data_IF_672599129147
#
_entry.id   IF_672599129147
#
_cell.length_a   1.000
_cell.length_b   1.000
_cell.length_c   1.000
_cell.angle_alpha   90.00
_cell.angle_beta   90.00
_cell.angle_gamma   90.00
#
_symmetry.space_group_name_H-M   'P 1'
#
loop_
_entity.id
_entity.type
_entity.pdbx_description
1 polymer ?
#
# COMPACT_ATOMS: atom_id res chain seq x y z
N UNK A 1 54.05 -52.68 60.27
CA UNK A 1 52.92 -51.88 60.20
C UNK A 1 53.36 -51.66 58.65
N UNK A 2 52.58 -51.85 57.96
CA UNK A 2 51.86 -51.82 56.22
C UNK A 2 51.00 -50.78 56.58
N UNK A 3 51.40 -49.66 55.93
CA UNK A 3 49.97 -48.84 55.50
C UNK A 3 49.71 -49.01 54.36
N UNK A 4 48.45 -49.23 53.85
CA UNK A 4 48.12 -49.39 52.56
C UNK A 4 47.79 -47.95 51.77
N UNK A 5 48.14 -47.76 50.85
CA UNK A 5 47.83 -46.40 50.03
C UNK A 5 46.62 -46.74 49.23
N UNK A 6 45.28 -46.30 49.19
CA UNK A 6 44.25 -46.30 48.67
C UNK A 6 44.58 -45.68 47.20
N UNK A 7 44.80 -46.26 45.94
CA UNK A 7 44.60 -45.04 45.05
C UNK A 7 43.01 -45.04 44.33
N UNK A 8 42.23 -43.86 44.34
CA UNK A 8 41.03 -43.54 44.02
C UNK A 8 41.24 -43.16 42.29
N UNK A 9 40.60 -44.11 41.79
CA UNK A 9 40.70 -44.07 40.45
C UNK A 9 39.41 -42.72 40.29
N UNK A 10 39.65 -41.56 40.33
CA UNK A 10 38.36 -40.77 39.44
C UNK A 10 37.90 -41.31 37.96
N UNK A 11 36.61 -42.05 37.62
CA UNK A 11 36.19 -42.08 36.86
C UNK A 11 35.53 -40.84 36.34
N UNK A 12 36.22 -39.87 35.45
CA UNK A 12 35.75 -38.62 34.44
C UNK A 12 34.51 -39.41 33.44
N UNK A 13 33.42 -39.06 33.45
CA UNK A 13 32.42 -39.62 32.52
C UNK A 13 32.85 -38.52 31.39
N UNK A 14 33.29 -38.97 30.16
CA UNK A 14 33.09 -37.90 29.30
C UNK A 14 32.08 -38.24 28.35
N UNK A 15 31.24 -36.91 28.81
CA UNK A 15 29.77 -36.00 27.92
C UNK A 15 29.69 -35.86 26.65
N UNK A 16 29.95 -37.49 25.93
CA UNK A 16 29.63 -37.18 24.73
C UNK A 16 28.41 -36.61 24.27
N UNK A 17 29.15 -35.08 24.18
CA UNK A 17 27.42 -34.11 23.22
C UNK A 17 27.31 -34.84 22.22
N UNK A 18 26.34 -35.81 21.97
CA UNK A 18 25.61 -35.99 20.63
C UNK A 18 25.60 -35.12 20.32
N UNK A 19 26.05 -33.88 19.37
CA UNK A 19 25.06 -33.27 18.12
C UNK A 19 24.63 -34.12 17.36
N UNK A 20 23.22 -34.09 17.94
CA UNK A 20 22.12 -34.56 17.06
C UNK A 20 22.08 -33.49 15.78
N UNK A 21 22.81 -34.06 14.73
CA UNK A 21 22.74 -33.67 13.39
C UNK A 21 21.47 -34.71 12.69
N UNK A 22 20.82 -34.04 12.60
CA UNK A 22 19.57 -34.95 11.91
C UNK A 22 20.12 -35.26 10.38
N UNK A 23 19.99 -36.58 10.24
CA UNK A 23 20.82 -37.26 8.55
C UNK A 23 19.62 -37.07 7.70
N UNK A 24 20.35 -37.04 6.65
CA UNK A 24 19.39 -37.17 5.11
C UNK A 24 18.52 -38.28 5.24
N UNK A 25 17.67 -38.20 4.90
CA UNK A 25 16.32 -39.53 4.90
C UNK A 25 16.70 -39.73 3.82
N UNK A 26 17.12 -39.13 2.79
CA UNK A 26 16.74 -39.39 0.65
C UNK A 26 18.13 -38.86 0.69
N UNK A 27 18.40 -39.01 -0.38
CA UNK A 27 19.13 -38.02 -1.77
C UNK A 27 18.99 -36.35 -1.91
N UNK A 28 17.46 -36.49 -1.78
CA UNK A 28 16.41 -35.32 -1.92
C UNK A 28 16.62 -34.39 -0.85
N UNK A 29 16.45 -35.04 0.34
CA UNK A 29 16.56 -34.32 1.51
C UNK A 29 17.75 -33.24 2.22
N UNK A 30 17.84 -32.38 1.22
CA UNK A 30 18.79 -31.58 0.94
C UNK A 30 18.37 -29.90 1.50
N UNK A 31 19.59 -29.16 2.11
CA UNK A 31 18.57 -27.91 2.61
C UNK A 31 18.25 -26.82 1.63
N UNK A 32 18.84 -26.76 0.74
CA UNK A 32 18.56 -26.37 -0.27
C UNK A 32 16.45 -26.34 -1.31
N UNK A 33 16.07 -28.16 -1.03
CA UNK A 33 15.09 -28.48 -1.61
C UNK A 33 14.32 -28.14 -0.43
N UNK A 34 14.64 -28.06 0.95
CA UNK A 34 13.57 -27.87 1.96
C UNK A 34 13.23 -25.92 2.11
N UNK A 35 14.59 -25.39 1.39
CA UNK A 35 14.39 -24.01 1.31
C UNK A 35 13.71 -23.80 -0.01
N UNK A 36 13.81 -24.43 -0.95
CA UNK A 36 13.10 -23.67 -1.84
C UNK A 36 11.41 -24.60 -1.66
N UNK A 37 11.27 -25.69 -0.98
CA UNK A 37 9.63 -25.90 -0.88
C UNK A 37 9.15 -24.92 0.39
N UNK A 38 9.88 -24.44 1.04
CA UNK A 38 9.11 -23.05 2.20
C UNK A 38 9.24 -21.79 1.24
N UNK A 39 10.07 -21.88 0.01
CA UNK A 39 9.60 -20.46 -0.64
C UNK A 39 7.94 -20.25 -1.14
N UNK A 40 8.23 -21.54 -1.52
CA UNK A 40 6.59 -21.93 -2.48
C UNK A 40 5.14 -21.96 -1.38
N UNK A 41 5.69 -22.26 -0.48
CA UNK A 41 4.67 -21.94 0.82
C UNK A 41 4.43 -20.56 1.13
N UNK A 42 5.66 -19.74 1.29
CA UNK A 42 5.51 -18.05 1.53
C UNK A 42 4.67 -17.74 0.11
N UNK A 43 5.12 -18.29 -1.38
CA UNK A 43 4.18 -18.00 -2.36
C UNK A 43 2.23 -18.34 -1.70
N UNK A 44 2.03 -19.13 -1.53
CA UNK A 44 1.10 -19.80 -1.07
C UNK A 44 0.14 -19.12 0.16
N UNK A 45 0.88 -18.54 0.67
CA UNK A 45 0.71 -17.75 2.36
C UNK A 45 0.27 -19.04 3.07
N UNK A 46 0.86 -20.00 2.84
CA UNK A 46 1.07 -21.00 4.41
C UNK A 46 2.36 -20.98 4.71
N UNK A 47 1.96 -19.52 5.93
CA UNK A 47 3.21 -19.65 6.74
C UNK A 47 3.87 -20.58 7.55
N UNK A 48 3.00 -21.15 8.24
CA UNK A 48 3.32 -22.68 9.15
C UNK A 48 4.12 -23.90 8.51
N UNK A 49 3.21 -24.04 7.37
CA UNK A 49 4.11 -25.05 6.43
C UNK A 49 5.70 -24.49 5.89
N UNK A 50 5.72 -23.37 5.55
CA UNK A 50 6.76 -22.34 5.65
C UNK A 50 7.75 -22.58 6.24
N UNK A 51 7.78 -22.82 7.67
CA UNK A 51 8.55 -22.41 9.05
C UNK A 51 8.64 -24.59 8.95
N UNK A 52 8.09 -25.32 8.51
CA UNK A 52 8.68 -26.66 8.97
C UNK A 52 9.29 -26.85 8.10
N UNK A 53 9.27 -26.17 6.61
CA UNK A 53 10.07 -26.68 5.82
C UNK A 53 11.79 -25.81 6.05
N UNK A 54 11.71 -24.76 6.31
CA UNK A 54 12.54 -23.85 6.78
C UNK A 54 13.66 -24.42 7.61
N UNK A 55 12.43 -25.01 9.04
CA UNK A 55 13.33 -25.51 9.99
C UNK A 55 14.03 -27.11 9.33
N UNK A 56 13.62 -27.56 8.95
CA UNK A 56 14.04 -29.05 8.04
C UNK A 56 15.66 -28.60 7.56
N UNK A 57 15.37 -27.52 6.86
CA UNK A 57 16.54 -26.65 6.06
C UNK A 57 17.73 -26.43 6.81
N UNK A 58 17.20 -25.79 8.46
CA UNK A 58 18.75 -25.40 8.74
C UNK A 58 18.74 -27.04 10.34
N UNK A 59 17.88 -27.71 10.14
CA UNK A 59 18.01 -28.93 10.91
C UNK A 59 19.36 -29.58 9.83
N UNK A 60 19.22 -29.91 8.74
CA UNK A 60 20.21 -30.33 8.10
C UNK A 60 21.60 -29.99 7.73
N UNK A 61 21.22 -28.13 7.51
CA UNK A 61 22.84 -27.73 8.26
C UNK A 61 22.33 -26.20 8.66
N UNK A 62 23.05 -26.51 10.08
CA UNK A 62 22.82 -24.90 10.45
C UNK A 62 24.08 -24.12 10.10
N UNK A 63 24.19 -23.76 9.27
CA UNK A 63 25.40 -22.83 8.63
C UNK A 63 24.29 -22.74 7.30
N UNK A 64 23.57 -22.89 6.85
CA UNK A 64 22.62 -22.44 5.55
C UNK A 64 21.73 -21.55 6.35
N UNK A 65 22.61 -20.11 5.37
CA UNK A 65 21.73 -19.21 5.84
C UNK A 65 20.62 -18.81 5.48
N UNK A 66 20.06 -19.23 4.20
CA UNK A 66 18.75 -19.12 3.74
C UNK A 66 17.75 -19.18 4.14
N UNK A 67 18.11 -20.88 4.98
CA UNK A 67 17.19 -21.55 5.60
C UNK A 67 16.55 -20.50 7.06
N UNK A 68 17.47 -19.49 7.68
CA UNK A 68 16.93 -18.76 8.88
C UNK A 68 16.55 -17.84 8.14
N UNK A 69 16.78 -17.11 7.00
CA UNK A 69 15.86 -15.96 6.28
C UNK A 69 14.52 -16.32 5.93
N UNK A 70 15.17 -17.29 5.57
CA UNK A 70 12.89 -17.68 4.97
C UNK A 70 12.23 -18.56 6.68
N UNK A 71 12.67 -18.64 7.86
CA UNK A 71 12.27 -18.61 9.00
C UNK A 71 11.66 -17.33 9.79
N UNK A 72 12.76 -16.41 9.25
CA UNK A 72 12.78 -14.92 9.79
C UNK A 72 11.46 -14.30 8.80
N UNK A 73 10.96 -14.74 7.41
CA UNK A 73 10.18 -14.34 6.62
C UNK A 73 8.92 -14.72 6.96
N UNK A 74 8.98 -15.65 7.34
CA UNK A 74 7.40 -16.50 7.88
C UNK A 74 7.37 -16.32 9.19
N UNK A 75 7.95 -15.92 9.97
CA UNK A 75 7.96 -15.29 11.72
C UNK A 75 7.33 -13.85 11.10
N UNK A 76 7.65 -13.02 10.13
CA UNK A 76 7.44 -11.25 9.58
C UNK A 76 6.03 -11.58 9.41
N UNK A 77 5.61 -12.65 8.54
CA UNK A 77 4.11 -12.53 7.97
C UNK A 77 3.04 -13.01 9.19
N UNK A 78 3.37 -14.37 10.06
CA UNK A 78 2.44 -14.43 11.52
C UNK A 78 2.98 -13.07 13.11
N UNK A 79 3.32 -11.86 12.29
CA UNK A 79 3.59 -10.98 13.80
C UNK A 79 4.54 -11.47 14.47
N UNK A 80 5.11 -12.29 14.53
CA UNK A 80 6.05 -12.78 15.50
C UNK A 80 8.02 -12.44 15.38
N UNK A 81 7.48 -10.95 15.26
CA UNK A 81 8.50 -10.51 15.06
C UNK A 81 9.70 -10.38 16.11
N UNK A 82 9.74 -10.94 17.43
CA UNK A 82 11.08 -10.94 17.95
C UNK A 82 11.78 -12.67 17.12
N UNK A 83 10.93 -13.55 16.86
CA UNK A 83 11.50 -14.16 16.07
C UNK A 83 12.14 -14.15 14.89
N UNK A 84 11.84 -12.77 14.06
CA UNK A 84 11.39 -12.95 12.33
C UNK A 84 12.82 -12.21 13.09
N UNK A 85 13.51 -11.14 13.79
CA UNK A 85 14.57 -9.88 14.24
C UNK A 85 15.93 -11.23 14.18
N UNK A 86 15.31 -12.05 15.15
CA UNK A 86 16.36 -13.47 15.28
C UNK A 86 16.82 -14.39 14.53
N UNK A 87 16.21 -14.42 13.25
CA UNK A 87 16.35 -15.64 12.23
C UNK A 87 16.92 -14.65 10.75
N UNK A 88 16.33 -13.10 11.34
CA UNK A 88 16.98 -12.29 10.05
C UNK A 88 18.38 -12.45 10.29
N UNK A 89 18.86 -12.03 11.66
CA UNK A 89 20.20 -11.79 12.41
C UNK A 89 21.14 -12.86 11.86
N UNK A 90 20.68 -14.37 12.26
CA UNK A 90 21.02 -15.32 11.86
C UNK A 90 21.70 -15.67 10.57
N UNK A 91 20.68 -15.21 9.64
CA UNK A 91 20.63 -15.23 8.69
C UNK A 91 21.42 -14.40 7.83
N UNK A 92 21.60 -13.23 8.01
CA UNK A 92 23.06 -12.41 7.68
C UNK A 92 24.28 -12.55 8.23
N UNK A 93 24.32 -13.00 9.39
CA UNK A 93 25.36 -13.32 10.37
C UNK A 93 26.12 -14.57 9.09
N UNK A 94 25.51 -15.13 9.27
CA UNK A 94 25.92 -16.96 8.47
C UNK A 94 26.30 -17.06 7.36
N UNK A 95 25.13 -15.63 6.47
CA UNK A 95 25.37 -15.83 4.89
C UNK A 95 25.72 -13.98 4.39
N UNK A 96 27.58 -13.78 5.56
CA UNK A 96 27.67 -12.25 5.28
C UNK A 96 28.52 -12.05 4.25
N UNK A 97 28.59 -12.99 3.55
CA UNK A 97 29.42 -12.93 2.12
C UNK A 97 28.22 -12.88 0.77
N UNK A 98 27.20 -13.26 1.18
CA UNK A 98 26.18 -13.87 0.50
C UNK A 98 25.23 -12.72 0.07
N UNK A 99 25.36 -12.39 -0.88
CA UNK A 99 24.08 -10.53 -0.89
C UNK A 99 22.82 -11.45 -1.06
N UNK A 100 22.15 -12.73 -1.69
CA UNK A 100 20.93 -13.27 -1.29
C UNK A 100 20.34 -12.88 0.35
N UNK A 101 21.25 -13.81 1.28
CA UNK A 101 21.10 -13.95 2.36
C UNK A 101 20.88 -12.59 2.96
N UNK A 102 21.86 -11.74 3.03
CA UNK A 102 21.59 -10.27 3.09
C UNK A 102 20.35 -9.87 2.31
N UNK A 103 20.16 -9.94 1.11
CA UNK A 103 18.91 -9.32 0.60
C UNK A 103 17.68 -9.95 1.49
N UNK A 104 17.48 -11.35 1.74
CA UNK A 104 16.61 -11.61 2.46
C UNK A 104 16.21 -11.26 3.89
N UNK A 105 17.51 -11.14 4.80
CA UNK A 105 17.58 -10.41 5.89
C UNK A 105 16.34 -8.87 6.00
N UNK A 106 17.12 -8.33 4.89
CA UNK A 106 16.72 -6.98 4.69
C UNK A 106 14.82 -7.08 4.36
N UNK A 107 14.54 -8.21 3.42
CA UNK A 107 12.94 -8.29 3.05
C UNK A 107 12.57 -8.66 4.17
N UNK A 108 12.93 -9.09 5.25
CA UNK A 108 12.09 -9.71 6.72
C UNK A 108 12.01 -8.52 7.17
N UNK A 109 12.92 -7.54 7.53
CA UNK A 109 12.54 -5.81 7.64
C UNK A 109 11.49 -5.16 7.24
N UNK A 110 11.33 -5.72 6.20
CA UNK A 110 10.26 -4.71 4.97
C UNK A 110 8.64 -5.47 5.89
N UNK A 111 8.38 -6.77 5.47
CA UNK A 111 7.28 -7.59 6.23
C UNK A 111 7.45 -6.58 7.28
N UNK A 112 8.06 -6.51 8.28
CA UNK A 112 7.58 -5.94 9.73
C UNK A 112 7.45 -4.39 9.94
N UNK A 113 7.15 -3.45 8.63
CA UNK A 113 6.86 -2.21 8.60
C UNK A 113 5.77 -1.82 9.36
N UNK A 114 4.75 -2.52 9.51
CA UNK A 114 3.75 -1.91 10.47
C UNK A 114 3.93 -1.94 11.79
N UNK A 115 4.55 -2.93 12.14
CA UNK A 115 5.08 -2.98 13.51
C UNK A 115 6.10 -2.52 14.16
N UNK A 116 7.45 -2.64 13.53
CA UNK A 116 8.52 -2.07 13.48
C UNK A 116 9.08 -0.46 13.32
N UNK A 117 9.36 0.19 14.13
CA UNK A 117 9.64 1.76 13.80
C UNK A 117 10.90 1.53 13.10
N UNK A 118 11.96 0.99 13.65
CA UNK A 118 13.26 1.00 12.67
C UNK A 118 13.21 0.11 11.70
N UNK A 119 12.34 -0.35 11.00
CA UNK A 119 12.23 -1.30 9.78
C UNK A 119 12.41 -0.70 8.89
N UNK A 120 12.53 0.31 8.04
CA UNK A 120 13.24 1.00 6.59
C UNK A 120 14.78 0.97 7.15
N UNK A 121 15.63 1.68 8.20
CA UNK A 121 16.93 1.95 8.41
C UNK A 121 17.50 0.37 8.29
N UNK A 122 17.17 -0.44 9.06
CA UNK A 122 17.29 -1.97 8.95
C UNK A 122 17.27 -2.46 7.86
N UNK A 123 16.11 -2.49 6.99
CA UNK A 123 16.04 -2.93 5.37
C UNK A 123 17.47 -2.40 4.73
N UNK A 124 17.13 -1.06 4.82
CA UNK A 124 18.40 -0.12 3.85
C UNK A 124 19.62 -1.20 4.21
N UNK A 125 20.29 -1.10 5.32
CA UNK A 125 21.37 -1.32 6.09
C UNK A 125 21.82 -2.77 5.43
N UNK A 126 20.75 -3.79 5.03
CA UNK A 126 21.35 -5.05 5.02
C UNK A 126 21.02 -5.17 3.33
N UNK A 127 20.39 -4.52 2.96
CA UNK A 127 20.15 -4.22 1.20
C UNK A 127 21.53 -3.99 0.71
N UNK A 128 21.73 -2.27 1.41
CA UNK A 128 22.92 -1.69 1.01
C UNK A 128 24.43 -2.82 1.05
N UNK A 129 23.99 -3.60 2.38
CA UNK A 129 25.75 -4.50 2.83
C UNK A 129 25.50 -5.56 1.04
N UNK A 130 24.35 -6.18 0.53
CA UNK A 130 24.32 -7.29 -0.18
C UNK A 130 24.75 -6.17 -1.56
N UNK A 131 24.19 -4.89 -1.71
CA UNK A 131 24.83 -4.33 -2.78
C UNK A 131 26.79 -3.92 -2.98
N UNK A 132 26.88 -3.76 -1.52
CA UNK A 132 28.62 -3.86 -1.71
C UNK A 132 29.32 -5.35 -1.82
N UNK A 133 28.61 -6.41 -1.51
CA UNK A 133 28.88 -7.77 -2.06
C UNK A 133 28.71 -8.20 -3.85
N UNK A 134 27.70 -7.60 -4.30
CA UNK A 134 27.70 -7.50 -5.84
C UNK A 134 26.69 -5.99 -5.82
N UNK A 135 27.36 -5.31 -6.81
CA UNK A 135 26.79 -4.44 -6.69
C UNK A 135 25.39 -4.65 -7.70
N UNK A 136 25.51 -5.20 -8.92
CA UNK A 136 24.33 -5.97 -9.47
C UNK A 136 23.08 -6.82 -9.26
N UNK A 137 23.06 -7.01 -7.89
CA UNK A 137 22.43 -7.81 -7.52
C UNK A 137 21.19 -7.34 -7.72
N UNK A 138 20.25 -8.13 -8.43
CA UNK A 138 19.12 -7.93 -8.89
C UNK A 138 17.96 -7.41 -7.89
N UNK A 139 18.38 -9.27 -6.62
CA UNK A 139 17.10 -8.80 -5.91
C UNK A 139 17.27 -7.94 -4.28
N UNK A 140 18.24 -7.33 -4.56
CA UNK A 140 18.83 -6.18 -3.61
C UNK A 140 18.53 -5.12 -3.60
N UNK A 141 18.28 -4.65 -5.54
CA UNK A 141 17.97 -3.67 -5.77
C UNK A 141 16.69 -3.45 -5.79
N UNK A 142 15.80 -4.22 -6.34
CA UNK A 142 14.44 -4.15 -6.35
C UNK A 142 14.00 -3.86 -4.56
N UNK A 143 14.39 -5.49 -3.81
CA UNK A 143 13.62 -5.24 -2.46
C UNK A 143 13.84 -3.68 -1.80
N UNK A 144 15.33 -3.08 -2.33
CA UNK A 144 15.35 -1.47 -2.12
C UNK A 144 14.29 0.13 -2.71
N UNK A 145 13.71 -0.98 -3.83
CA UNK A 145 12.84 -0.25 -4.28
C UNK A 145 11.46 -0.17 -3.80
N UNK A 146 11.08 -1.22 -3.40
CA UNK A 146 10.24 -1.72 -2.38
C UNK A 146 10.21 -1.09 -1.18
N UNK A 147 11.51 -1.15 -0.45
CA UNK A 147 11.27 -0.74 0.93
C UNK A 147 11.09 1.08 0.86
N UNK A 148 11.87 1.65 -0.30
CA UNK A 148 11.86 3.02 -0.70
C UNK A 148 10.37 3.62 -0.65
N UNK A 149 9.64 2.68 -1.45
CA UNK A 149 8.34 2.97 -1.38
C UNK A 149 7.56 2.78 -0.73
N UNK A 150 7.42 2.02 0.28
CA UNK A 150 7.00 2.01 1.80
C UNK A 150 7.09 2.74 2.69
N UNK A 151 8.61 3.40 2.47
CA UNK A 151 9.14 4.47 3.40
C UNK A 151 8.42 5.94 2.23
N UNK A 152 7.41 5.85 1.36
CA UNK A 152 6.64 7.58 1.18
C UNK A 152 8.26 7.92 0.08
N UNK A 153 9.08 7.44 -0.53
CA UNK A 153 10.39 7.70 -0.79
C UNK A 153 10.26 7.23 -2.60
N UNK A 154 9.49 8.00 -3.03
CA UNK A 154 8.91 7.82 -4.63
C UNK A 154 9.67 7.73 -5.32
N UNK A 155 10.63 8.86 -5.66
CA UNK A 155 11.31 8.71 -6.70
C UNK A 155 12.70 7.32 -6.66
N UNK A 156 12.82 7.97 -5.27
CA UNK A 156 13.97 6.58 -5.19
C UNK A 156 13.69 4.93 -5.38
N UNK A 157 12.55 5.21 -4.93
CA UNK A 157 11.43 3.48 -5.44
C UNK A 157 11.84 3.14 -7.22
N UNK A 158 11.33 4.63 -8.03
CA UNK A 158 10.84 4.56 -9.59
C UNK A 158 12.71 4.51 -9.85
N UNK A 159 13.47 5.31 -9.46
CA UNK A 159 14.85 4.74 -9.69
C UNK A 159 15.20 3.12 -9.52
N UNK A 160 14.71 2.93 -8.53
CA UNK A 160 15.60 1.48 -8.25
C UNK A 160 14.82 0.28 -9.04
N UNK A 161 13.08 0.40 -9.45
CA UNK A 161 12.31 -0.41 -10.40
C UNK A 161 12.95 -0.33 -11.78
N UNK A 162 13.05 0.79 -11.83
CA UNK A 162 13.58 1.49 -13.54
C UNK A 162 15.16 0.58 -13.97
N UNK A 163 15.93 0.26 -12.31
CA UNK A 163 17.25 0.08 -12.87
C UNK A 163 17.08 -1.70 -13.08
N UNK A 164 16.26 -2.01 -12.32
CA UNK A 164 15.96 -3.99 -12.42
C UNK A 164 14.99 -4.30 -13.49
N UNK A 165 14.12 -3.56 -14.21
CA UNK A 165 13.62 -3.51 -15.31
C UNK A 165 14.17 -3.58 -16.87
N UNK A 166 15.46 -2.59 -17.12
CA UNK A 166 16.23 -2.74 -17.51
C UNK A 166 17.42 -4.12 -17.45
N UNK A 167 17.08 -4.63 -16.79
CA UNK A 167 18.55 -6.10 -16.40
C UNK A 167 17.32 -6.86 -17.32
N UNK A 168 16.03 -6.96 -17.18
CA UNK A 168 15.62 -8.42 -17.77
C UNK A 168 15.93 -9.52 -17.05
N UNK A 169 16.01 -9.36 -16.10
CA UNK A 169 15.89 -10.75 -15.30
C UNK A 169 14.92 -11.47 -14.55
N UNK A 170 15.32 -11.69 -13.63
CA UNK A 170 13.94 -12.38 -12.81
C UNK A 170 12.63 -11.55 -11.93
N UNK A 171 13.35 -10.67 -11.45
CA UNK A 171 12.42 -9.75 -11.07
C UNK A 171 12.08 -8.44 -11.48
N UNK A 172 12.03 -8.86 -12.92
CA UNK A 172 11.50 -7.55 -13.78
C UNK A 172 10.06 -7.22 -13.85
N UNK A 173 9.56 -8.66 -14.02
CA UNK A 173 8.23 -8.19 -14.35
C UNK A 173 7.35 -7.66 -12.79
N UNK A 174 8.02 -8.30 -11.89
CA UNK A 174 7.67 -8.07 -10.55
C UNK A 174 8.37 -6.47 -10.87
N UNK A 175 8.89 -6.00 -10.53
CA UNK A 175 9.94 -4.59 -10.64
C UNK A 175 8.64 -3.71 -11.80
N UNK A 176 8.37 -4.01 -13.23
CA UNK A 176 8.01 -3.05 -14.17
C UNK A 176 6.20 -2.75 -13.05
N UNK A 177 5.63 -3.39 -12.65
CA UNK A 177 4.47 -3.22 -11.85
C UNK A 177 4.36 -2.30 -10.83
N UNK A 178 5.79 -2.05 -10.31
CA UNK A 178 6.09 -1.26 -8.84
C UNK A 178 6.94 -0.12 -9.66
N UNK A 179 7.13 -0.14 -10.74
CA UNK A 179 7.95 1.11 -11.19
C UNK A 179 6.59 1.72 -12.11
N UNK A 180 5.43 1.25 -12.40
CA UNK A 180 4.64 2.19 -12.80
C UNK A 180 3.63 2.46 -11.74
N UNK A 181 3.88 1.99 -11.44
CA UNK A 181 3.30 2.41 -9.56
C UNK A 181 3.50 3.69 -9.17
N UNK A 182 5.33 3.61 -8.99
CA UNK A 182 5.73 4.55 -8.68
C UNK A 182 5.93 5.56 -9.80
N UNK A 183 6.26 5.94 -11.18
CA UNK A 183 5.45 6.65 -11.83
C UNK A 183 4.28 7.47 -11.70
N UNK A 184 3.36 6.70 -11.27
CA UNK A 184 2.09 7.84 -11.18
C UNK A 184 2.30 8.07 -9.74
N UNK A 185 2.60 8.12 -8.82
CA UNK A 185 2.69 8.64 -7.73
C UNK A 185 3.45 9.91 -7.76
N UNK A 186 4.92 9.85 -8.46
CA UNK A 186 5.66 10.97 -8.45
C UNK A 186 5.29 11.63 -9.00
N UNK A 187 4.05 11.70 -10.51
CA UNK A 187 3.79 12.53 -11.31
C UNK A 187 2.29 12.99 -10.42
N UNK A 188 1.78 12.16 -9.56
CA UNK A 188 0.29 13.03 -8.75
C UNK A 188 1.01 13.45 -7.30
N UNK A 189 2.33 13.59 -7.12
CA UNK A 189 3.23 14.55 -6.44
C UNK A 189 2.35 14.70 -5.32
N UNK A 190 2.18 13.20 -4.34
CA UNK A 190 1.45 13.93 -3.03
C UNK A 190 1.79 14.48 -1.82
N UNK A 191 0.86 16.07 -1.46
CA UNK A 191 1.31 16.67 -0.74
C UNK A 191 1.41 16.38 1.39
N UNK A 192 0.52 15.51 1.13
CA UNK A 192 0.53 15.37 2.64
C UNK A 192 0.75 13.99 3.25
N UNK A 193 0.77 13.53 4.34
CA UNK A 193 1.40 12.40 4.75
C UNK A 193 0.07 11.18 4.65
N UNK A 194 -0.54 11.88 4.83
CA UNK A 194 -2.24 11.11 4.79
C UNK A 194 -2.33 10.71 2.53
N UNK A 195 -2.34 11.70 2.28
CA UNK A 195 -2.26 11.46 0.54
C UNK A 195 -0.75 10.48 -0.02
N UNK A 196 0.25 10.31 0.75
CA UNK A 196 1.22 9.21 0.42
C UNK A 196 0.67 7.80 0.97
N UNK A 197 0.45 7.96 2.07
CA UNK A 197 -0.36 6.46 2.27
C UNK A 197 -1.23 6.54 1.52
N UNK A 198 -2.60 7.18 1.22
CA UNK A 198 -3.17 6.50 -0.21
C UNK A 198 -2.74 6.41 -1.04
N UNK A 199 -2.24 7.21 -1.80
CA UNK A 199 -1.55 6.48 -2.87
C UNK A 199 -0.94 5.02 -3.17
N UNK A 200 -1.08 4.41 -2.27
CA UNK A 200 -0.80 2.82 -2.15
C UNK A 200 -1.57 2.46 -2.15
N UNK A 201 -2.82 2.37 -2.03
CA UNK A 201 -3.84 1.60 -1.41
C UNK A 201 -4.56 1.13 -3.53
N UNK A 202 -4.22 0.06 -3.36
CA UNK A 202 -4.96 -0.93 -4.67
C UNK A 202 -6.69 -0.42 -4.97
N UNK A 203 -7.58 0.15 -3.80
CA UNK A 203 -8.79 0.49 -3.56
C UNK A 203 -9.02 1.51 -2.68
N UNK A 204 -9.65 2.80 -3.10
CA UNK A 204 -10.03 3.66 -2.12
C UNK A 204 -11.43 3.28 -1.89
N UNK A 205 -11.58 4.04 -0.56
CA UNK A 205 -12.72 3.54 0.44
C UNK A 205 -13.47 5.64 0.48
N UNK A 206 -14.72 5.37 0.47
CA UNK A 206 -15.86 6.89 0.50
C UNK A 206 -14.98 7.64 1.49
N UNK A 207 -14.27 7.23 2.53
CA UNK A 207 -13.79 8.62 3.21
C UNK A 207 -11.70 8.51 2.93
N UNK A 208 -11.24 7.84 2.32
CA UNK A 208 -10.21 8.25 1.49
C UNK A 208 -10.38 9.69 0.90
N UNK A 209 -11.31 9.11 -0.07
CA UNK A 209 -11.81 9.91 -1.22
C UNK A 209 -12.40 11.47 0.02
N UNK A 210 -13.39 11.52 0.43
CA UNK A 210 -13.13 12.77 1.65
C UNK A 210 -12.22 13.52 1.99
N UNK A 211 -10.73 12.61 2.33
CA UNK A 211 -9.67 13.14 2.52
C UNK A 211 -8.89 13.55 1.68
N UNK A 212 -8.80 13.06 0.81
CA UNK A 212 -8.56 13.89 -0.47
C UNK A 212 -8.74 14.90 -1.07
N UNK A 213 -9.85 14.94 -0.56
CA UNK A 213 -10.20 16.60 -1.01
C UNK A 213 -10.18 17.71 -0.17
N UNK A 214 -10.23 17.06 0.86
CA UNK A 214 -9.99 17.82 1.61
C UNK A 214 -8.34 18.28 2.06
N UNK A 215 -7.45 17.69 2.27
CA UNK A 215 -5.80 17.44 2.14
C UNK A 215 -5.19 17.74 0.93
N UNK A 216 -5.49 17.32 0.02
CA UNK A 216 -4.89 17.21 -1.41
C UNK A 216 -5.50 18.69 -2.61
N UNK A 217 -6.76 18.52 -2.48
CA UNK A 217 -7.11 19.60 -3.24
C UNK A 217 -7.32 20.83 -2.33
N UNK A 218 -7.00 20.67 -1.00
CA UNK A 218 -7.29 22.10 -0.51
C UNK A 218 -8.78 22.51 -0.27
N UNK A 219 -9.62 22.04 -0.25
CA UNK A 219 -10.97 22.29 -0.53
C UNK A 219 -11.96 23.57 0.58
N UNK A 220 -11.22 23.51 1.57
CA UNK A 220 -11.50 24.15 2.33
C UNK A 220 -11.38 25.69 2.49
N UNK A 221 -9.97 25.80 2.15
CA UNK A 221 -9.19 27.43 0.85
C UNK A 221 -9.85 27.64 0.30
N UNK A 222 -10.38 26.99 -0.42
CA UNK A 222 -11.54 27.41 -1.74
C UNK A 222 -12.44 27.71 -1.37
N UNK A 223 -13.50 26.99 -0.63
CA UNK A 223 -14.88 27.63 0.19
C UNK A 223 -14.33 28.77 0.76
N UNK A 224 -13.62 28.68 1.95
CA UNK A 224 -13.26 30.20 2.71
C UNK A 224 -13.12 31.40 2.10
N UNK A 225 -12.48 31.32 0.51
CA UNK A 225 -12.35 32.37 -0.41
C UNK A 225 -13.54 32.95 -0.88
N UNK A 226 -14.45 31.77 -1.34
CA UNK A 226 -15.96 32.01 -2.13
C UNK A 226 -16.70 33.15 -0.95
N UNK A 227 -17.25 34.01 -1.78
CA UNK A 227 -17.90 35.02 -1.07
C UNK A 227 -19.52 34.26 -0.25
N UNK A 228 -19.70 34.55 0.79
CA UNK A 228 -20.78 33.59 1.22
C UNK A 228 -22.15 34.25 0.45
N UNK A 229 -22.50 32.88 0.24
CA UNK A 229 -24.20 33.00 -0.83
C UNK A 229 -24.99 33.87 0.08
N UNK A 230 -25.06 35.16 -0.92
CA UNK A 230 -25.93 35.95 0.18
C UNK A 230 -27.31 35.14 -0.52
N UNK A 231 -27.30 34.71 1.07
CA UNK A 231 -28.80 34.23 1.00
C UNK A 231 -29.88 35.54 0.82
N UNK A 232 -30.39 35.78 -0.27
CA UNK A 232 -32.02 36.67 -0.84
C UNK A 232 -32.79 36.49 0.01
N UNK A 233 -33.11 36.07 1.34
CA UNK A 233 -33.65 35.85 2.50
C UNK A 233 -33.34 36.37 4.06
N UNK A 234 -34.22 37.20 4.20
CA UNK A 234 -33.96 37.51 5.84
C UNK A 234 -34.18 35.76 6.48
N UNK A 235 -32.80 35.80 7.05
CA UNK A 235 -33.12 34.38 8.07
C UNK A 235 -33.26 34.34 9.24
N UNK A 236 -34.02 33.96 10.13
CA UNK A 236 -34.35 33.98 11.30
C UNK A 236 -32.91 33.56 12.53
N UNK A 237 -32.80 34.19 13.41
CA UNK A 237 -31.28 33.30 14.27
C UNK A 237 -31.81 32.21 14.33
N UNK A 238 -33.13 31.53 14.11
CA UNK A 238 -33.11 30.13 14.73
C UNK A 238 -33.00 28.94 13.32
N UNK A 239 -33.05 29.94 12.42
CA UNK A 239 -33.11 29.17 10.83
C UNK A 239 -31.58 28.93 10.34
N UNK A 240 -30.75 30.07 10.49
CA UNK A 240 -29.16 30.26 10.82
C UNK A 240 -28.63 29.23 11.68
N UNK A 241 -29.34 28.78 13.08
CA UNK A 241 -29.13 27.95 13.64
C UNK A 241 -28.66 26.57 13.43
N UNK A 242 -29.97 26.30 12.79
CA UNK A 242 -30.85 24.91 12.14
C UNK A 242 -29.63 24.59 11.21
N UNK A 243 -29.66 25.54 10.09
CA UNK A 243 -28.60 25.30 9.19
C UNK A 243 -27.49 25.05 8.99
N UNK A 244 -26.55 25.24 10.72
CA UNK A 244 -24.92 25.51 11.01
C UNK A 244 -24.56 23.83 11.92
N UNK A 245 -25.79 22.76 11.61
CA UNK A 245 -26.06 21.93 12.33
C UNK A 245 -25.53 21.00 11.42
N UNK A 246 -24.22 20.66 11.30
CA UNK A 246 -24.06 19.58 10.16
C UNK A 246 -24.48 18.23 10.82
N UNK A 247 -25.06 17.86 10.42
CA UNK A 247 -25.23 16.46 10.66
C UNK A 247 -24.24 15.35 10.57
N UNK A 248 -23.97 14.66 11.84
CA UNK A 248 -22.81 14.10 11.58
C UNK A 248 -23.53 12.35 11.72
N UNK A 249 -23.32 11.66 10.20
CA UNK A 249 -23.93 10.27 10.08
C UNK A 249 -23.10 9.28 10.97
N UNK A 250 -24.33 8.40 11.64
CA UNK A 250 -24.18 7.68 12.58
C UNK A 250 -23.04 6.29 12.32
N UNK A 251 -22.47 5.92 11.25
CA UNK A 251 -21.02 5.07 11.00
C UNK A 251 -19.96 6.24 11.15
N UNK A 252 -19.98 7.20 11.43
CA UNK A 252 -19.17 8.06 11.32
C UNK A 252 -18.48 8.45 12.50
N UNK A 253 -19.29 8.18 13.78
CA UNK A 253 -18.90 9.02 15.20
C UNK A 253 -17.50 7.92 15.18
N UNK A 254 -16.32 8.97 15.62
CA UNK A 254 -15.29 8.18 16.11
C UNK A 254 -14.63 7.36 15.08
N UNK A 255 -15.14 7.41 13.69
CA UNK A 255 -14.24 7.14 12.36
C UNK A 255 -12.57 7.56 12.67
N UNK A 256 -11.74 7.22 11.87
CA UNK A 256 -10.63 8.68 11.63
C UNK A 256 -11.28 9.61 10.72
N UNK A 257 -11.72 9.25 9.88
CA UNK A 257 -12.37 10.04 9.03
C UNK A 257 -13.11 11.13 9.47
N UNK A 258 -13.81 11.16 10.43
CA UNK A 258 -14.99 11.63 10.80
C UNK A 258 -14.91 13.54 10.30
N UNK A 259 -13.83 13.88 10.65
CA UNK A 259 -14.03 15.60 10.60
C UNK A 259 -13.74 16.03 9.05
N UNK A 260 -12.62 15.16 8.17
CA UNK A 260 -13.12 15.48 6.75
C UNK A 260 -14.63 14.68 6.09
N UNK A 261 -15.10 13.76 6.48
CA UNK A 261 -16.52 13.64 6.38
C UNK A 261 -17.54 14.27 6.37
N UNK A 262 -17.36 15.26 8.01
CA UNK A 262 -18.52 16.43 8.14
C UNK A 262 -18.14 17.35 7.00
N UNK A 263 -17.08 17.94 6.55
CA UNK A 263 -16.57 18.82 5.93
C UNK A 263 -16.91 18.68 4.36
N UNK A 264 -16.93 17.78 3.92
CA UNK A 264 -17.45 16.85 2.35
C UNK A 264 -18.92 17.53 2.48
N UNK A 265 -19.94 16.70 3.96
CA UNK A 265 -21.27 16.58 3.75
C UNK A 265 -21.35 18.06 3.58
N UNK A 266 -20.92 18.70 4.77
CA UNK A 266 -21.27 20.91 4.94
C UNK A 266 -21.43 20.95 3.66
N UNK A 267 -20.33 21.20 2.67
CA UNK A 267 -20.00 21.35 1.41
C UNK A 267 -20.61 21.00 0.31
N UNK A 268 -21.63 20.18 0.73
CA UNK A 268 -22.33 19.75 -0.49
C UNK A 268 -21.78 18.58 -0.89
N UNK A 269 -20.49 18.30 -1.22
CA UNK A 269 -19.79 17.41 -2.05
C UNK A 269 -20.54 16.02 -2.26
N UNK A 270 -20.05 15.78 -0.61
CA UNK A 270 -20.62 13.97 -0.48
C UNK A 270 -22.19 14.34 0.43
N UNK A 271 -22.65 12.74 -0.09
CA UNK A 271 -24.22 12.91 0.68
C UNK A 271 -24.08 12.07 1.55
N UNK A 272 -24.66 12.07 2.61
CA UNK A 272 -25.33 11.09 3.41
C UNK A 272 -26.44 9.94 3.04
N UNK A 273 -26.40 9.05 2.88
CA UNK A 273 -27.26 7.99 2.04
C UNK A 273 -28.81 8.40 3.01
N UNK A 274 -30.40 7.79 2.11
CA UNK A 274 -31.37 7.57 2.40
C UNK A 274 -31.63 7.25 4.14
N UNK A 275 -30.67 6.61 4.44
CA UNK A 275 -30.91 5.33 6.33
C UNK A 275 -29.91 6.40 7.09
N UNK A 276 -29.50 7.33 6.97
CA UNK A 276 -29.01 8.42 7.62
C UNK A 276 -27.14 7.65 7.69
N UNK A 277 -26.62 7.29 6.96
CA UNK A 277 -25.19 6.49 6.62
C UNK A 277 -24.86 7.32 5.92
N UNK A 278 -22.91 7.59 5.89
CA UNK A 278 -21.93 7.64 4.93
C UNK A 278 -21.46 6.39 4.52
N UNK A 279 -21.41 5.24 4.89
CA UNK A 279 -20.44 4.10 4.42
C UNK A 279 -19.00 4.27 4.15
N UNK A 280 -18.32 4.74 5.29
CA UNK A 280 -16.77 5.08 5.22
C UNK A 280 -15.92 4.44 4.48
N UNK A 281 -16.19 3.28 4.96
CA UNK A 281 -15.48 1.81 4.52
C UNK A 281 -15.42 1.70 2.82
N UNK A 282 -17.03 1.69 2.56
CA UNK A 282 -17.03 1.01 0.92
C UNK A 282 -16.13 1.82 0.00
N UNK A 283 -15.87 0.90 -1.05
CA UNK A 283 -15.04 0.90 -1.98
C UNK A 283 -15.73 2.01 -2.92
N UNK A 284 -14.86 2.61 -3.45
CA UNK A 284 -15.29 3.71 -4.46
C UNK A 284 -14.79 2.71 -5.75
N UNK A 285 -15.89 3.33 -6.72
CA UNK A 285 -15.98 2.79 -8.37
C UNK A 285 -15.93 4.24 -8.92
N UNK A 286 -15.39 3.91 -10.20
CA UNK A 286 -15.13 5.31 -10.99
C UNK A 286 -16.28 5.86 -11.43
N UNK A 287 -17.58 5.55 -11.67
CA UNK A 287 -18.73 6.30 -11.61
C UNK A 287 -19.27 7.11 -10.27
N UNK A 288 -18.94 6.69 -9.02
CA UNK A 288 -19.05 7.19 -8.11
C UNK A 288 -18.46 8.53 -7.80
N UNK A 289 -16.80 8.01 -8.40
CA UNK A 289 -15.94 8.86 -8.19
C UNK A 289 -16.22 10.57 -9.40
N UNK A 290 -16.34 10.21 -10.42
CA UNK A 290 -17.25 11.27 -11.06
C UNK A 290 -18.34 11.94 -10.70
N UNK A 291 -19.33 11.48 -10.09
CA UNK A 291 -20.31 11.79 -9.60
C UNK A 291 -19.34 13.19 -8.38
N UNK A 292 -18.91 12.47 -7.57
CA UNK A 292 -18.57 13.44 -6.19
C UNK A 292 -17.74 14.53 -6.96
N UNK A 293 -16.93 14.33 -8.13
CA UNK A 293 -16.09 15.33 -8.89
C UNK A 293 -17.47 16.74 -9.44
N UNK A 294 -18.35 15.64 -10.27
CA UNK A 294 -19.49 16.80 -10.76
C UNK A 294 -19.95 17.86 -9.69
N UNK A 295 -20.27 17.04 -8.45
CA UNK A 295 -20.71 17.77 -7.25
C UNK A 295 -19.99 18.59 -6.63
N UNK A 296 -18.47 18.05 -7.07
CA UNK A 296 -17.92 19.28 -6.03
C UNK A 296 -17.51 20.33 -7.52
N UNK A 297 -17.05 20.32 -8.75
CA UNK A 297 -17.41 21.82 -9.97
C UNK A 297 -18.47 22.15 -9.62
N UNK A 298 -19.91 21.97 -9.78
CA UNK A 298 -21.03 22.48 -9.67
C UNK A 298 -21.03 23.37 -8.20
N UNK A 299 -20.73 22.82 -7.49
CA UNK A 299 -20.00 23.94 -6.05
C UNK A 299 -19.30 24.71 -6.10
N UNK A 300 -18.01 24.02 -6.35
CA UNK A 300 -16.92 25.38 -6.86
C UNK A 300 -17.21 26.41 -7.75
N UNK A 301 -18.05 26.13 -8.76
CA UNK A 301 -18.26 27.50 -10.07
C UNK A 301 -19.57 27.16 -9.97
N UNK A 302 -19.97 27.19 -8.76
CA UNK A 302 -22.04 27.44 -9.10
C UNK A 302 -22.89 27.50 -9.90
N UNK A 303 -22.07 26.73 -11.09
CA UNK A 303 -22.69 26.37 -12.38
C UNK A 303 -23.80 25.19 -12.15
N UNK A 304 -25.13 25.22 -11.54
CA UNK A 304 -25.76 24.35 -12.04
C UNK A 304 -26.53 23.35 -12.87
N UNK A 305 -25.91 24.20 -13.79
CA UNK A 305 -26.13 23.07 -15.36
C UNK A 305 -25.61 22.78 -15.53
N UNK A 306 -24.40 22.19 -14.95
CA UNK A 306 -23.33 20.86 -14.86
C UNK A 306 -23.94 20.02 -14.45
N UNK A 307 -24.66 19.86 -13.69
CA UNK A 307 -25.99 18.51 -13.24
C UNK A 307 -26.63 17.60 -14.18
N UNK A 308 -27.04 18.47 -15.17
CA UNK A 308 -27.85 18.30 -16.54
C UNK A 308 -27.36 18.01 -17.82
N UNK A 309 -25.88 18.79 -17.62
CA UNK A 309 -25.55 19.16 -19.60
C UNK A 309 -25.56 18.42 -20.44
N UNK A 310 -25.10 16.98 -20.00
CA UNK A 310 -25.76 15.81 -20.56
C UNK A 310 -26.50 14.96 -21.39
N UNK A 311 -27.80 15.30 -20.14
CA UNK A 311 -28.85 14.93 -20.12
C UNK A 311 -29.41 14.98 -21.49
N UNK A 312 -29.85 13.25 -22.16
CA UNK A 312 -30.60 13.18 -23.65
C UNK A 312 -30.09 13.43 -24.64
N UNK A 313 -28.22 13.20 -24.28
CA UNK A 313 -27.58 13.02 -25.50
C UNK A 313 -28.23 11.47 -26.32
N UNK A 314 -28.31 11.56 -27.51
CA UNK A 314 -28.99 10.36 -28.34
C UNK A 314 -28.21 9.62 -28.52
N UNK A 315 -26.84 10.23 -28.34
CA UNK A 315 -25.82 8.72 -28.47
C UNK A 315 -24.38 8.82 -27.31
N UNK A 316 -24.10 7.30 -26.54
CA UNK A 316 -23.41 7.94 -25.67
C UNK A 316 -21.59 8.13 -25.89
N UNK A 317 -21.26 8.25 -25.46
CA UNK A 317 -19.63 9.03 -25.50
C UNK A 317 -18.65 7.77 -25.10
N UNK A 318 -18.96 7.05 -24.72
CA UNK A 318 -18.49 5.51 -23.80
C UNK A 318 -19.29 4.41 -24.65
N UNK A 319 -18.36 3.01 -25.12
CA UNK A 319 -18.60 1.70 -25.34
C UNK A 319 -19.36 1.29 -24.74
N UNK A 320 -19.36 1.09 -22.90
CA UNK A 320 -19.82 0.55 -22.06
C UNK A 320 -20.71 1.02 -21.17
N UNK A 321 -20.98 1.95 -21.58
CA UNK A 321 -22.00 2.81 -20.70
C UNK A 321 -23.44 4.05 -21.21
N UNK A 322 -24.53 3.53 -21.28
CA UNK A 322 -25.30 4.40 -22.10
C UNK A 322 -25.83 5.55 -21.33
N UNK A 323 -26.34 6.18 -22.75
CA UNK A 323 -27.02 7.95 -21.67
C UNK A 323 -27.56 7.70 -20.98
N UNK A 324 -28.40 7.06 -21.08
CA UNK A 324 -29.30 6.76 -19.53
C UNK A 324 -29.23 5.91 -18.44
N UNK A 325 -27.84 6.02 -18.30
CA UNK A 325 -26.95 5.60 -16.96
C UNK A 325 -27.25 6.27 -16.06
N UNK A 326 -27.36 6.66 -14.89
CA UNK A 326 -27.53 7.50 -13.79
C UNK A 326 -26.43 8.60 -13.66
N UNK A 327 -25.66 7.62 -13.62
CA UNK A 327 -24.09 8.59 -13.65
C UNK A 327 -23.69 8.90 -14.99
N UNK A 328 -24.06 9.50 -16.27
CA UNK A 328 -23.60 9.01 -17.30
C UNK A 328 -23.35 10.72 -17.48
N UNK A 329 -24.05 11.70 -16.83
CA UNK A 329 -23.99 13.38 -17.09
C UNK A 329 -22.19 13.73 -16.13
N UNK A 330 -21.81 12.55 -15.39
CA UNK A 330 -20.99 12.39 -14.33
C UNK A 330 -19.79 12.40 -15.21
N UNK A 331 -20.08 10.97 -15.85
CA UNK A 331 -18.92 10.92 -16.25
C UNK A 331 -18.39 11.43 -17.61
N UNK A 332 -19.44 12.11 -18.56
CA UNK A 332 -19.35 12.62 -19.72
C UNK A 332 -18.79 14.12 -19.29
N UNK A 333 -19.28 14.43 -18.53
CA UNK A 333 -17.89 15.60 -17.46
C UNK A 333 -17.29 16.01 -17.26
N UNK A 334 -16.82 14.88 -16.50
CA UNK A 334 -15.77 14.57 -16.35
C UNK A 334 -14.28 14.05 -17.63
N UNK A 335 -14.82 12.87 -18.47
CA UNK A 335 -14.12 12.93 -19.51
C UNK A 335 -14.23 14.89 -20.54
N UNK A 336 -14.82 15.14 -20.95
CA UNK A 336 -14.64 16.64 -21.12
C UNK A 336 -13.87 17.48 -21.05
N UNK A 337 -13.94 17.38 -19.70
CA UNK A 337 -12.64 18.32 -18.71
C UNK A 337 -11.34 17.83 -18.79
N UNK A 338 -11.28 16.18 -19.14
CA UNK A 338 -9.63 15.94 -19.31
C UNK A 338 -9.70 15.34 -17.53
N UNK A 339 -10.49 15.36 -16.80
CA UNK A 339 -10.07 14.90 -15.51
C UNK A 339 -9.83 13.20 -15.01
N UNK A 340 -10.96 12.62 -16.08
CA UNK A 340 -11.32 11.58 -15.98
C UNK A 340 -11.48 11.16 -17.39
N UNK A 341 -10.71 9.87 -18.38
CA UNK A 341 -10.80 9.58 -19.36
C UNK A 341 -11.01 8.70 -19.64
N UNK A 342 -12.04 7.98 -20.59
CA UNK A 342 -12.43 6.59 -21.06
C UNK A 342 -10.76 6.19 -21.78
N UNK A 343 -10.68 4.54 -21.99
CA UNK A 343 -9.97 3.77 -22.06
C UNK A 343 -9.69 4.62 -23.70
N UNK A 344 -8.64 4.89 -24.44
CA UNK A 344 -8.44 5.25 -25.71
C UNK A 344 -8.49 4.53 -26.74
N UNK A 345 -8.40 3.38 -26.37
CA UNK A 345 -8.14 2.29 -27.47
C UNK A 345 -9.12 1.82 -27.78
N UNK A 346 -10.30 0.86 -26.55
CA UNK A 346 -11.78 0.58 -26.84
C UNK A 346 -13.08 1.56 -26.48
N UNK A 347 -12.94 2.92 -26.19
CA UNK A 347 -13.85 3.53 -25.45
C UNK A 347 -14.23 3.88 -24.34
N UNK A 348 -14.22 2.60 -23.52
CA UNK A 348 -14.29 2.36 -22.28
C UNK A 348 -14.20 3.01 -21.03
N UNK A 349 -15.55 3.43 -20.48
CA UNK A 349 -15.17 4.43 -18.83
C UNK A 349 -14.75 3.15 -17.88
N UNK A 350 -15.50 1.85 -18.61
CA UNK A 350 -15.13 1.26 -16.74
C UNK A 350 -16.35 1.58 -15.47
N UNK A 351 -17.09 2.12 -15.49
CA UNK A 351 -18.11 2.50 -14.42
C UNK A 351 -18.20 1.72 -13.65
N UNK A 352 -18.15 0.92 -12.74
CA UNK A 352 -17.67 -0.40 -12.01
C UNK A 352 -16.14 -0.60 -11.40
N UNK A 353 -15.04 0.02 -12.20
CA UNK A 353 -14.03 -0.09 -11.81
C UNK A 353 -13.66 0.24 -10.80
N UNK A 354 -12.81 -0.08 -9.78
CA UNK A 354 -12.25 0.13 -8.75
C UNK A 354 -11.09 1.24 -9.11
N UNK A 355 -11.09 2.27 -8.36
CA UNK A 355 -9.94 3.47 -8.27
C UNK A 355 -8.96 3.32 -7.19
N UNK A 356 -7.80 3.02 -7.65
CA UNK A 356 -6.63 2.76 -6.56
C UNK A 356 -6.21 4.01 -6.62
N UNK A 357 -5.33 4.55 -5.16
CA UNK A 357 -4.86 5.46 -4.74
C UNK A 357 -3.74 6.42 -5.71
N UNK A 358 -3.18 5.99 -6.53
CA UNK A 358 -2.38 6.58 -7.14
C UNK A 358 -3.25 7.27 -8.58
N UNK A 359 -4.71 6.72 -9.02
CA UNK A 359 -5.11 7.37 -9.66
C UNK A 359 -6.18 7.94 -9.47
N UNK A 360 -6.26 8.09 -7.99
CA UNK A 360 -7.49 9.33 -7.21
C UNK A 360 -6.54 10.72 -7.21
N UNK A 361 -5.09 10.33 -6.75
CA UNK A 361 -4.47 11.46 -6.63
C UNK A 361 -4.28 12.29 -8.57
N UNK A 362 -4.26 11.38 -9.31
CA UNK A 362 -3.88 11.83 -10.37
C UNK A 362 -5.23 12.83 -11.26
N UNK A 363 -6.35 12.06 -10.36
CA UNK A 363 -7.67 12.90 -10.86
C UNK A 363 -7.33 14.07 -10.08
N UNK A 364 -7.42 14.44 -8.70
CA UNK A 364 -7.21 15.31 -7.81
C UNK A 364 -6.43 16.28 -8.37
N UNK A 365 -5.10 16.15 -9.58
CA UNK A 365 -4.08 17.02 -9.80
C UNK A 365 -4.64 17.52 -11.12
N UNK A 366 -5.32 16.51 -11.89
CA UNK A 366 -5.88 17.31 -13.22
C UNK A 366 -7.42 18.01 -12.44
N UNK A 367 -8.19 17.72 -11.11
CA UNK A 367 -9.11 18.82 -10.94
C UNK A 367 -8.37 19.96 -10.36
N UNK A 368 -7.53 20.22 -9.96
CA UNK A 368 -6.85 21.48 -8.71
C UNK A 368 -6.32 22.27 -10.40
N UNK A 369 -5.79 21.64 -11.59
CA UNK A 369 -5.57 22.74 -12.51
C UNK A 369 -6.68 23.04 -13.36
N UNK A 370 -7.95 22.24 -13.55
CA UNK A 370 -8.86 22.84 -13.93
C UNK A 370 -9.86 23.53 -12.86
N UNK A 371 -9.70 24.32 -12.20
CA UNK A 371 -10.46 24.99 -11.24
C UNK A 371 -9.39 26.03 -10.66
N UNK A 372 -8.37 25.88 -11.12
CA UNK A 372 -7.39 27.07 -10.80
C UNK A 372 -7.43 27.89 -12.52
N UNK A 373 -7.72 26.98 -13.45
CA UNK A 373 -8.26 27.82 -14.50
C UNK A 373 -9.53 28.60 -14.52
N UNK A 374 -10.67 28.45 -13.35
CA UNK A 374 -11.67 28.87 -13.41
C UNK A 374 -12.03 29.70 -12.67
N UNK A 375 -10.73 30.51 -11.81
CA UNK A 375 -10.77 31.35 -10.26
C UNK A 375 -9.55 32.30 -10.82
#
# INVERSE_FOLDING_TARGET
MIKKNQLLLAFIPLLFLASCATKPESDMDTPEYHYKAGMRAIENEDYQQAIKSFQRSVDLDKKFALGYGGLGLSHAHLGNNSQAKDNASKCASRGSKDPEALALSGQVWITMRDSEKKWFKRAEDYLKKALRRDKEHEGSQYWLGVAHLYNYQFDEAESYFRKVVNKRGDYAGKADSKWKLSQKIVRAMPGTPIGKKVALKEKINRADLAVLFAEELKIGVLFDRMPAAQSSGFQTPGQAAQESRVVVPNDSKGHWAETWIKDMIRYGIMNIEPDGNFYPDDNINRATYAMAVQRLLVVATRDESLETRYFGEAQSRFSDVPSSHFAYNAMALCAERGIMQADVINGRFEPTGNVNGADALLIIRTLQTSLRMTF
#
